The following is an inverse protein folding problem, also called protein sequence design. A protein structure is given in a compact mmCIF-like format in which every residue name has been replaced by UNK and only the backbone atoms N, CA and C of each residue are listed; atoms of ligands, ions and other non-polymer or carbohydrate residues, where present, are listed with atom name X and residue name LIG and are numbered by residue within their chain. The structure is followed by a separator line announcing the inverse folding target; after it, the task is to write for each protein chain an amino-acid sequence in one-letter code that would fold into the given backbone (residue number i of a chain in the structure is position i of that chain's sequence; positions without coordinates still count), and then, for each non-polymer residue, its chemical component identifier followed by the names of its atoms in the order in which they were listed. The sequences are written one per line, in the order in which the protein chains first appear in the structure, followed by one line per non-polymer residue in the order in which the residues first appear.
data_IF_959110714950
#
_entry.id   IF_959110714950
#
_cell.length_a   1.000
_cell.length_b   1.000
_cell.length_c   1.000
_cell.angle_alpha   90.00
_cell.angle_beta   90.00
_cell.angle_gamma   90.00
#
_symmetry.space_group_name_H-M   'P 1'
#
loop_
_entity.id
_entity.type
_entity.pdbx_description
1 polymer ?
#
# COMPACT_ATOMS: atom_id res chain seq x y z
N UNK A 1 -21.12 20.14 -35.61
CA UNK A 1 -22.26 19.28 -35.20
C UNK A 1 -21.74 19.91 -33.32
N UNK A 2 -23.18 20.13 -33.34
CA UNK A 2 -22.96 21.13 -31.90
C UNK A 2 -22.97 19.85 -30.93
N UNK A 3 -22.26 18.95 -29.76
CA UNK A 3 -22.19 18.15 -28.88
C UNK A 3 -23.57 18.26 -28.06
N UNK A 4 -24.21 17.62 -27.43
CA UNK A 4 -25.23 18.12 -26.46
C UNK A 4 -24.43 18.11 -25.44
N UNK A 5 -24.51 18.81 -24.18
CA UNK A 5 -23.98 19.28 -23.00
C UNK A 5 -24.31 18.08 -22.55
N UNK A 6 -25.24 16.86 -22.38
CA UNK A 6 -25.32 15.73 -21.69
C UNK A 6 -24.13 14.56 -22.46
N UNK A 7 -24.12 14.31 -23.85
CA UNK A 7 -22.64 13.41 -24.28
C UNK A 7 -21.38 14.15 -23.88
N UNK A 8 -21.09 15.36 -23.70
CA UNK A 8 -20.02 15.94 -23.49
C UNK A 8 -19.86 15.29 -21.65
N UNK A 9 -20.20 15.43 -20.82
CA UNK A 9 -20.77 14.88 -19.67
C UNK A 9 -20.55 13.39 -19.30
N UNK A 10 -21.04 13.01 -19.86
CA UNK A 10 -20.70 11.26 -20.09
C UNK A 10 -19.33 11.42 -20.54
N UNK A 11 -18.34 11.44 -21.61
CA UNK A 11 -17.40 11.46 -21.80
C UNK A 11 -16.36 11.61 -21.02
N UNK A 12 -16.47 13.03 -20.19
CA UNK A 12 -15.67 13.91 -19.26
C UNK A 12 -15.89 12.94 -18.05
N UNK A 13 -16.62 11.84 -17.81
CA UNK A 13 -16.97 11.26 -16.49
C UNK A 13 -16.37 9.72 -16.83
N UNK A 14 -16.48 9.44 -18.20
CA UNK A 14 -15.74 7.99 -18.14
C UNK A 14 -14.16 8.19 -18.38
N UNK A 15 -13.57 9.28 -19.09
CA UNK A 15 -12.28 9.79 -18.81
C UNK A 15 -11.54 9.69 -17.59
N UNK A 16 -12.55 10.64 -16.54
CA UNK A 16 -12.25 10.53 -14.78
C UNK A 16 -11.87 8.68 -14.21
N UNK A 17 -13.07 8.47 -14.63
CA UNK A 17 -12.68 6.81 -13.89
C UNK A 17 -11.89 5.72 -14.89
N UNK A 18 -11.26 6.69 -16.28
CA UNK A 18 -9.93 5.91 -16.57
C UNK A 18 -9.24 6.37 -16.10
N UNK A 19 -8.52 7.75 -15.57
CA UNK A 19 -7.57 7.85 -14.89
C UNK A 19 -7.65 7.37 -13.73
N UNK A 20 -8.73 7.28 -13.18
CA UNK A 20 -8.86 6.64 -11.62
C UNK A 20 -7.97 5.13 -11.66
N UNK A 21 -8.62 4.36 -12.76
CA UNK A 21 -8.42 2.93 -12.97
C UNK A 21 -7.30 2.77 -13.03
N UNK A 22 -6.56 3.51 -13.96
CA UNK A 22 -5.22 3.63 -14.14
C UNK A 22 -4.33 4.07 -13.07
N UNK A 23 -4.77 4.81 -12.35
CA UNK A 23 -4.18 5.56 -10.88
C UNK A 23 -4.13 4.16 -9.95
N UNK A 24 -5.34 3.20 -10.21
CA UNK A 24 -5.56 1.91 -8.74
C UNK A 24 -4.28 1.00 -9.83
N UNK A 25 -4.28 0.62 -10.78
CA UNK A 25 -3.86 -0.21 -10.81
C UNK A 25 -2.09 0.14 -11.26
N UNK A 26 -1.88 1.53 -11.24
CA UNK A 26 0.00 1.87 -10.82
C UNK A 26 0.32 1.90 -9.41
N UNK A 27 -0.93 1.94 -8.57
CA UNK A 27 -0.48 2.07 -6.67
C UNK A 27 -0.37 0.30 -6.44
N UNK A 28 -1.54 -0.97 -7.41
CA UNK A 28 -1.91 -1.91 -7.06
C UNK A 28 -0.57 -2.78 -7.52
N UNK A 29 0.04 -2.53 -9.07
CA UNK A 29 1.07 -3.04 -9.43
C UNK A 29 2.13 -3.87 -8.38
N UNK A 30 2.73 -2.68 -7.80
CA UNK A 30 3.73 -2.80 -6.80
C UNK A 30 3.43 -3.41 -6.01
N UNK A 31 2.41 -3.28 -5.61
CA UNK A 31 1.58 -4.08 -4.12
C UNK A 31 1.52 -5.77 -4.25
N UNK A 32 0.83 -5.84 -5.12
CA UNK A 32 1.27 -7.33 -5.88
C UNK A 32 2.27 -8.00 -6.15
N UNK A 33 3.05 -7.28 -6.73
CA UNK A 33 4.54 -7.74 -6.94
C UNK A 33 5.18 -8.01 -5.76
N UNK A 34 5.56 -7.37 -4.65
CA UNK A 34 6.13 -7.35 -3.41
C UNK A 34 5.35 -8.51 -2.58
N UNK A 35 3.85 -8.57 -2.79
CA UNK A 35 3.40 -9.87 -1.87
C UNK A 35 3.67 -11.13 -2.76
N UNK A 36 3.73 -10.97 -4.22
CA UNK A 36 4.13 -12.45 -4.56
C UNK A 36 5.79 -13.00 -4.33
N UNK A 37 6.50 -11.45 -4.80
CA UNK A 37 7.77 -12.00 -4.08
C UNK A 37 7.79 -12.40 -2.82
N UNK A 38 7.72 -11.91 -2.08
CA UNK A 38 7.25 -12.84 -0.64
C UNK A 38 6.97 -14.15 -0.31
N UNK A 39 6.18 -14.72 -1.43
CA UNK A 39 5.63 -15.96 -1.05
C UNK A 39 6.24 -17.25 -2.22
N UNK A 40 7.83 -16.80 -2.70
CA UNK A 40 8.83 -17.34 -3.80
C UNK A 40 9.91 -18.10 -3.21
N UNK A 41 10.25 -19.30 -3.40
CA UNK A 41 11.14 -19.84 -2.44
C UNK A 41 12.58 -19.30 -2.94
N UNK A 42 12.34 -18.37 -4.47
CA UNK A 42 13.79 -18.22 -4.60
C UNK A 42 14.69 -17.58 -3.70
N UNK A 43 16.03 -17.14 -3.38
CA UNK A 43 16.75 -16.80 -2.82
C UNK A 43 17.41 -15.28 -3.74
N UNK A 44 16.58 -14.74 -4.20
CA UNK A 44 16.98 -13.30 -5.19
C UNK A 44 15.97 -13.11 -6.28
N UNK A 45 16.22 -11.65 -5.70
CA UNK A 45 14.71 -10.46 -6.40
C UNK A 45 14.93 -10.67 -8.01
N UNK A 46 15.56 -11.50 -8.47
CA UNK A 46 16.30 -11.15 -9.93
C UNK A 46 16.31 -12.40 -11.15
N UNK A 47 15.79 -13.14 -10.16
CA UNK A 47 16.23 -14.45 -11.02
C UNK A 47 14.94 -14.72 -11.88
N UNK A 48 15.25 -14.90 -13.34
CA UNK A 48 14.89 -15.13 -14.17
C UNK A 48 13.04 -16.08 -14.58
N UNK A 49 13.02 -16.84 -13.21
CA UNK A 49 11.47 -17.44 -12.98
C UNK A 49 10.69 -16.01 -12.04
N UNK A 50 10.86 -15.12 -11.60
CA UNK A 50 10.00 -13.87 -10.67
C UNK A 50 8.77 -13.77 -12.10
N UNK A 51 7.86 -14.26 -11.60
CA UNK A 51 6.53 -13.82 -12.34
C UNK A 51 5.46 -13.49 -10.96
N UNK A 52 4.87 -12.62 -11.49
CA UNK A 52 3.73 -12.24 -10.65
C UNK A 52 2.70 -13.28 -9.70
N UNK A 53 2.55 -14.34 -10.53
CA UNK A 53 2.08 -15.71 -9.89
C UNK A 53 3.61 -16.31 -9.54
N UNK A 54 3.57 -17.06 -8.52
CA UNK A 54 5.26 -17.85 -8.51
C UNK A 54 4.75 -19.15 -8.37
N UNK A 55 5.35 -19.97 -9.44
CA UNK A 55 5.50 -21.35 -9.60
C UNK A 55 5.34 -22.34 -8.46
N UNK A 56 6.12 -21.83 -7.50
CA UNK A 56 5.78 -22.35 -6.16
C UNK A 56 5.83 -21.53 -5.14
N UNK A 57 4.54 -21.25 -4.18
CA UNK A 57 4.06 -20.75 -3.21
C UNK A 57 5.13 -21.06 -2.25
N UNK A 58 5.59 -20.61 -0.85
CA UNK A 58 5.97 -20.99 -0.14
C UNK A 58 6.19 -20.00 1.04
N UNK A 59 5.59 -19.89 2.62
CA UNK A 59 5.59 -19.26 3.49
C UNK A 59 7.11 -19.64 4.44
N UNK A 60 7.92 -20.18 4.23
CA UNK A 60 9.14 -20.66 4.57
C UNK A 60 9.78 -19.10 4.93
N UNK A 61 10.08 -17.91 4.03
CA UNK A 61 10.59 -16.64 4.54
C UNK A 61 9.50 -15.89 5.65
N UNK A 62 8.53 -16.07 5.90
CA UNK A 62 7.59 -15.91 7.12
C UNK A 62 8.30 -16.44 7.99
N UNK A 63 8.09 -18.28 8.04
CA UNK A 63 8.48 -18.43 9.21
C UNK A 63 9.85 -18.12 9.73
N UNK A 64 11.16 -18.47 9.10
CA UNK A 64 12.23 -17.98 9.00
C UNK A 64 12.36 -16.16 9.82
N UNK A 65 11.45 -15.17 9.45
CA UNK A 65 11.50 -13.96 9.45
C UNK A 65 11.05 -14.21 11.39
N UNK A 66 10.00 -14.79 11.20
CA UNK A 66 9.32 -14.38 12.79
C UNK A 66 10.10 -15.45 13.76
N UNK A 67 10.55 -16.69 13.27
CA UNK A 67 11.56 -17.08 14.35
C UNK A 67 13.00 -17.30 14.97
N UNK A 68 13.91 -16.25 13.34
CA UNK A 68 15.30 -15.80 13.57
C UNK A 68 15.53 -14.41 13.75
N UNK A 69 14.28 -13.63 13.64
CA UNK A 69 14.26 -12.41 14.31
C UNK A 69 14.06 -11.48 15.33
N UNK A 70 13.98 -10.50 16.15
CA UNK A 70 13.61 -9.82 17.35
C UNK A 70 12.31 -9.23 16.31
N UNK A 71 11.95 -9.66 15.46
CA UNK A 71 10.54 -8.90 14.87
C UNK A 71 9.63 -8.58 15.80
N UNK A 72 8.62 -8.98 16.67
CA UNK A 72 7.91 -9.06 17.48
C UNK A 72 8.31 -8.06 18.81
N UNK A 73 9.77 -7.88 19.29
CA UNK A 73 9.94 -6.52 19.64
C UNK A 73 9.82 -5.54 19.21
N UNK A 74 10.81 -5.58 18.00
CA UNK A 74 10.88 -4.05 17.02
C UNK A 74 9.21 -3.66 16.79
N UNK A 75 8.50 -4.66 16.19
CA UNK A 75 7.27 -4.40 15.87
C UNK A 75 6.09 -3.72 17.19
N UNK A 76 6.62 -4.17 18.30
CA UNK A 76 5.90 -3.82 19.59
C UNK A 76 6.23 -2.28 19.92
N UNK A 77 7.74 -2.42 19.10
CA UNK A 77 8.11 -0.68 19.84
C UNK A 77 7.77 0.26 18.76
N UNK A 78 7.67 -0.26 17.73
CA UNK A 78 7.07 0.64 16.68
C UNK A 78 5.45 1.27 17.06
N UNK A 79 4.81 0.15 17.47
CA UNK A 79 3.31 0.40 17.52
C UNK A 79 3.51 1.21 18.65
N UNK A 80 3.84 1.11 19.73
CA UNK A 80 4.00 1.72 21.33
C UNK A 80 3.95 3.28 20.76
N UNK A 81 5.54 3.66 19.91
CA UNK A 81 5.81 4.33 19.60
C UNK A 81 4.69 5.78 19.04
N UNK A 82 4.58 4.88 17.72
CA UNK A 82 3.45 5.94 16.71
C UNK A 82 1.91 5.90 17.69
N UNK A 83 1.58 5.07 18.39
CA UNK A 83 0.10 5.12 19.19
C UNK A 83 0.80 6.44 20.00
N UNK A 84 1.62 6.65 21.11
CA UNK A 84 1.93 7.50 21.92
C UNK A 84 2.17 8.96 21.40
N UNK A 85 2.51 8.89 20.38
CA UNK A 85 3.03 10.11 19.01
C UNK A 85 1.58 10.84 18.79
N UNK A 86 0.53 9.75 17.88
CA UNK A 86 -0.36 10.01 17.38
C UNK A 86 -1.55 10.47 18.21
N UNK A 87 -1.10 10.30 19.49
CA UNK A 87 -2.46 10.72 20.89
C UNK A 87 -2.15 11.75 20.90
N UNK A 88 -0.79 12.70 21.64
CA UNK A 88 0.09 13.74 21.53
C UNK A 88 -0.24 14.66 20.90
N UNK A 89 0.36 14.24 19.45
CA UNK A 89 -0.03 15.31 18.69
C UNK A 89 -1.40 15.67 18.00
N UNK A 90 -2.31 15.05 18.53
CA UNK A 90 -3.72 15.01 18.50
C UNK A 90 -4.17 16.10 18.93
N UNK A 91 -3.96 15.63 20.08
CA UNK A 91 -4.29 16.46 21.47
C UNK A 91 -3.98 18.14 21.45
N UNK A 92 -2.34 18.26 20.81
CA UNK A 92 -1.94 19.37 21.18
C UNK A 92 -2.21 20.21 19.86
N UNK A 93 -2.41 19.56 18.65
CA UNK A 93 -2.89 20.54 17.53
C UNK A 93 -4.62 20.58 17.45
N UNK A 94 -5.00 19.84 18.50
CA UNK A 94 -6.73 20.27 18.98
C UNK A 94 -6.73 21.40 19.40
N UNK A 95 -5.62 21.38 20.47
CA UNK A 95 -5.80 23.03 21.25
C UNK A 95 -5.16 24.17 20.56
N UNK A 96 -4.27 23.91 19.87
CA UNK A 96 -3.85 24.82 19.43
C UNK A 96 -4.66 25.24 17.56
N UNK A 97 -5.35 24.33 17.36
CA UNK A 97 -6.70 24.87 16.13
C UNK A 97 -7.79 25.51 16.88
N UNK A 98 -8.22 25.29 17.86
CA UNK A 98 -8.81 25.64 18.73
C UNK A 98 -8.56 27.36 19.55
N UNK A 99 -7.28 27.63 19.44
CA UNK A 99 -6.91 28.92 19.82
C UNK A 99 -6.52 29.63 18.77
N UNK A 100 -6.57 29.21 17.10
CA UNK A 100 -6.51 29.83 15.99
C UNK A 100 -7.11 29.49 15.23
N UNK A 101 -8.98 29.31 16.18
CA UNK A 101 -10.47 29.51 15.51
C UNK A 101 -11.45 30.47 16.14
#
# INVERSE_FOLDING_TARGET
MRVSNRTLGNIKLGLSYLVILLGVVFVLFPVVWTFSSSLNPGTSLFSSDMSIIPKEVTLKHYRDFFAETNFGLWYRNTLKVATATSMVTVLLVTFTAHAFS
#
